data_IF_766430871999
#
_entry.id   IF_766430871999
#
_cell.length_a   1.000
_cell.length_b   1.000
_cell.length_c   1.000
_cell.angle_alpha   90.00
_cell.angle_beta   90.00
_cell.angle_gamma   90.00
#
_symmetry.space_group_name_H-M   'P 1'
#
loop_
_entity.id
_entity.type
_entity.pdbx_description
1 polymer ?
#
# COMPACT_ATOMS: atom_id res chain seq x y z
N UNK A 1 -17.01 -11.50 -3.67
CA UNK A 1 -15.81 -10.33 -4.21
C UNK A 1 -14.83 -10.36 -2.75
N UNK A 2 -13.71 -10.43 -2.60
CA UNK A 2 -12.89 -9.09 -2.41
C UNK A 2 -11.20 -9.25 -1.94
N UNK A 3 -10.43 -9.11 -2.79
CA UNK A 3 -8.71 -8.84 -2.76
C UNK A 3 -8.52 -7.29 -3.37
N UNK A 4 -8.87 -7.38 -4.93
CA UNK A 4 -8.56 -5.93 -5.43
C UNK A 4 -9.46 -4.66 -4.67
N UNK A 5 -10.68 -4.84 -4.47
CA UNK A 5 -11.69 -4.07 -3.50
C UNK A 5 -11.62 -3.82 -2.42
N UNK A 6 -10.70 -4.61 -1.41
CA UNK A 6 -10.29 -3.95 -0.36
C UNK A 6 -9.11 -3.12 0.28
N UNK A 7 -8.09 -3.80 -1.21
CA UNK A 7 -6.64 -2.83 -1.29
C UNK A 7 -7.43 -1.39 -1.84
N UNK A 8 -8.21 -1.30 -3.00
CA UNK A 8 -8.47 -0.15 -3.63
C UNK A 8 -9.62 0.69 -2.77
N UNK A 9 -10.71 -0.04 -1.64
CA UNK A 9 -10.71 0.64 -0.79
C UNK A 9 -9.96 1.59 0.41
N UNK A 10 -9.17 0.78 0.84
CA UNK A 10 -8.27 1.17 1.86
C UNK A 10 -7.59 2.46 1.19
N UNK A 11 -6.98 1.96 0.03
CA UNK A 11 -6.49 3.36 -0.84
C UNK A 11 -7.31 4.36 -1.38
N UNK A 12 -8.38 3.96 -1.59
CA UNK A 12 -9.52 5.31 -1.81
C UNK A 12 -9.92 5.71 -0.44
N UNK A 13 -9.97 5.15 0.48
CA UNK A 13 -10.29 6.03 1.79
C UNK A 13 -8.99 6.88 2.46
N UNK A 14 -7.94 6.51 2.25
CA UNK A 14 -6.65 6.99 2.57
C UNK A 14 -6.69 8.46 1.58
N UNK A 15 -6.98 7.97 0.21
CA UNK A 15 -7.14 9.37 -0.59
C UNK A 15 -8.06 10.48 -0.29
N UNK A 16 -8.74 9.71 -0.11
CA UNK A 16 -10.51 10.86 0.60
C UNK A 16 -9.62 11.72 1.64
N UNK A 17 -8.78 11.62 2.41
CA UNK A 17 -7.88 12.61 3.30
C UNK A 17 -6.68 13.25 2.79
N UNK A 18 -6.94 13.47 1.13
CA UNK A 18 -6.18 14.23 0.94
C UNK A 18 -4.32 14.91 0.09
N UNK A 19 -4.35 13.30 0.15
CA UNK A 19 -2.97 13.56 -0.14
C UNK A 19 -2.42 12.63 -1.82
N UNK A 20 -3.19 12.48 -2.17
CA UNK A 20 -3.12 12.24 -3.82
C UNK A 20 -3.10 13.85 -4.64
N UNK A 21 -1.57 13.96 -5.10
CA UNK A 21 -1.14 14.80 -5.68
C UNK A 21 -2.55 14.45 -7.34
N UNK A 22 -2.81 15.50 -7.96
CA UNK A 22 -3.86 15.73 -8.81
C UNK A 22 -3.77 15.33 -10.28
N UNK A 23 -2.12 14.24 -10.04
CA UNK A 23 -1.40 13.48 -11.26
C UNK A 23 -1.62 12.00 -10.75
N UNK A 24 -2.58 11.63 -9.79
CA UNK A 24 -2.26 10.35 -9.78
C UNK A 24 -1.19 9.37 -8.76
N UNK A 25 -0.23 9.97 -8.08
CA UNK A 25 1.29 9.59 -7.67
C UNK A 25 0.79 9.70 -6.19
N UNK A 26 1.37 8.34 -6.02
CA UNK A 26 1.41 8.01 -4.35
C UNK A 26 2.68 8.60 -3.66
N UNK A 27 3.12 9.74 -3.17
CA UNK A 27 4.31 9.69 -2.16
C UNK A 27 4.68 9.13 -1.45
N UNK A 28 6.24 9.04 -1.05
CA UNK A 28 6.30 8.08 0.24
C UNK A 28 5.91 8.10 1.51
N UNK A 29 5.72 9.61 2.16
CA UNK A 29 4.98 9.77 3.21
C UNK A 29 3.33 9.08 2.60
N UNK A 30 2.85 9.19 2.00
CA UNK A 30 1.34 8.25 1.89
C UNK A 30 1.42 6.80 1.60
N UNK A 31 2.36 6.68 1.05
CA UNK A 31 2.86 5.21 0.55
C UNK A 31 2.99 3.99 2.05
N UNK A 32 3.90 5.00 2.84
CA UNK A 32 4.41 4.31 4.23
C UNK A 32 3.35 4.47 5.10
N UNK A 33 2.35 5.40 5.15
CA UNK A 33 0.86 5.32 6.01
C UNK A 33 -0.31 4.15 5.73
N UNK A 34 -0.50 3.85 4.55
CA UNK A 34 -0.80 2.95 4.00
C UNK A 34 -0.03 1.85 4.11
N UNK A 35 0.86 1.29 4.36
CA UNK A 35 1.30 0.04 4.26
C UNK A 35 1.52 -0.14 6.04
N UNK A 36 2.02 1.23 6.73
CA UNK A 36 1.81 0.63 7.82
C UNK A 36 0.66 0.30 8.65
N UNK A 37 -0.60 0.84 7.86
CA UNK A 37 -2.11 0.46 8.19
C UNK A 37 -2.16 -1.24 8.16
N UNK A 38 -2.07 -1.29 7.04
CA UNK A 38 -2.03 -3.16 6.14
C UNK A 38 -1.03 -3.46 7.18
N UNK A 39 0.13 -3.23 7.67
CA UNK A 39 1.36 -4.08 8.42
C UNK A 39 0.50 -4.57 9.81
N UNK A 40 -0.10 -3.49 10.68
CA UNK A 40 -0.89 -3.41 11.36
C UNK A 40 -1.96 -4.88 11.54
N UNK A 41 -2.52 -4.52 10.45
CA UNK A 41 -3.63 -5.18 10.24
C UNK A 41 -3.45 -6.86 9.90
N UNK A 42 -2.00 -6.83 9.18
CA UNK A 42 -1.79 -8.45 8.91
C UNK A 42 -0.61 -8.53 10.15
N UNK A 43 -0.70 -8.19 11.40
CA UNK A 43 0.05 -8.62 12.31
C UNK A 43 1.63 -8.57 11.96
N UNK A 44 2.06 -7.97 10.91
CA UNK A 44 3.62 -7.91 10.23
C UNK A 44 4.06 -6.62 11.61
N UNK A 45 5.86 -6.24 11.50
CA UNK A 45 6.64 -5.74 12.66
C UNK A 45 6.36 -4.21 11.72
N UNK A 46 6.51 -3.40 12.80
CA UNK A 46 6.47 -2.03 12.85
C UNK A 46 7.67 -1.66 12.23
N UNK A 47 7.61 -0.56 10.92
CA UNK A 47 8.83 -0.63 10.19
C UNK A 47 8.90 -1.23 8.98
N UNK A 48 8.43 -2.33 8.72
CA UNK A 48 8.23 -3.19 7.36
C UNK A 48 7.77 -2.58 6.08
N UNK A 49 6.55 -1.65 6.81
CA UNK A 49 6.39 -0.09 5.52
C UNK A 49 7.93 0.23 4.95
N UNK A 50 8.82 0.54 5.42
CA UNK A 50 10.01 1.35 4.59
C UNK A 50 10.65 -0.08 3.97
N UNK A 51 10.82 -1.03 4.34
CA UNK A 51 10.91 -2.16 3.73
C UNK A 51 9.82 -2.36 1.99
N UNK A 52 8.73 -2.24 2.39
CA UNK A 52 7.90 -1.96 1.07
C UNK A 52 7.85 -1.15 0.44
N UNK A 53 8.15 -0.27 0.89
CA UNK A 53 8.13 0.70 0.00
C UNK A 53 8.99 1.12 -0.96
N UNK A 54 10.60 0.76 -0.55
CA UNK A 54 11.95 0.70 -0.78
C UNK A 54 11.91 -0.57 -2.04
N UNK A 55 11.25 -1.35 -2.23
CA UNK A 55 11.07 -2.46 -3.20
C UNK A 55 9.61 -1.76 -3.95
N UNK A 56 8.73 -1.32 -3.55
CA UNK A 56 7.80 -0.82 -4.91
C UNK A 56 8.60 0.46 -5.75
N UNK A 57 9.18 1.41 -4.96
CA UNK A 57 9.81 2.57 -5.37
C UNK A 57 12.04 1.99 -5.38
N UNK A 58 11.33 0.91 -6.14
CA UNK A 58 12.68 0.49 -6.95
C UNK A 58 14.14 1.62 -7.23
N UNK A 59 13.07 2.24 -8.57
CA UNK A 59 14.10 3.05 -9.20
C UNK A 59 14.32 4.28 -8.47
N UNK A 60 14.03 4.60 -7.17
CA UNK A 60 14.10 5.49 -5.90
C UNK A 60 13.69 7.06 -6.76
N UNK A 61 12.19 6.66 -7.44
CA UNK A 61 11.23 8.14 -8.08
C UNK A 61 10.92 9.04 -7.20
N UNK A 62 10.72 8.54 -6.08
CA UNK A 62 9.74 9.21 -4.68
C UNK A 62 8.43 9.24 -5.03
N UNK A 63 8.03 8.51 -6.06
CA UNK A 63 6.63 8.23 -6.40
C UNK A 63 6.39 6.87 -6.71
N UNK A 64 5.44 6.23 -6.43
CA UNK A 64 4.65 5.46 -7.42
C UNK A 64 2.98 5.59 -8.12
N UNK A 65 2.31 5.13 -8.86
CA UNK A 65 1.32 5.17 -9.38
C UNK A 65 0.57 4.03 -8.59
N UNK A 66 -0.88 4.29 -8.89
CA UNK A 66 -1.86 4.04 -7.97
C UNK A 66 -1.75 2.15 -8.86
N UNK A 67 -1.87 2.42 -9.69
CA UNK A 67 -1.61 0.87 -10.55
C UNK A 67 -0.56 0.25 -9.92
N UNK A 68 0.61 0.52 -9.85
CA UNK A 68 1.74 0.01 -9.59
C UNK A 68 1.95 -0.43 -7.76
N UNK A 69 1.21 0.27 -7.42
CA UNK A 69 0.80 0.50 -5.67
C UNK A 69 0.22 -0.73 -5.43
N UNK A 70 -1.19 -1.01 -6.43
CA UNK A 70 -2.23 -1.88 -6.07
C UNK A 70 -1.28 -3.22 -6.63
N UNK A 71 -0.89 -3.48 -7.40
CA UNK A 71 -0.03 -4.50 -8.15
C UNK A 71 1.13 -4.80 -7.44
N UNK A 72 1.59 -4.15 -6.18
CA UNK A 72 2.63 -4.85 -5.32
C UNK A 72 2.12 -5.33 -4.36
N UNK A 73 1.22 -4.72 -3.50
CA UNK A 73 0.66 -5.14 -2.36
C UNK A 73 -0.56 -6.54 -2.77
N UNK A 74 -0.52 -6.99 -4.32
CA UNK A 74 -1.87 -7.77 -4.55
C UNK A 74 -0.93 -9.44 -5.27
N UNK A 75 0.70 -8.69 -5.36
CA UNK A 75 1.52 -9.97 -5.12
C UNK A 75 1.89 -10.42 -4.01
N UNK A 76 2.33 -10.24 -2.91
CA UNK A 76 2.60 -10.20 -1.63
C UNK A 76 1.72 -11.06 -1.15
N UNK A 77 2.57 -12.45 -0.67
CA UNK A 77 1.98 -13.36 -0.10
C UNK A 77 1.20 -13.16 1.41
N UNK A 78 1.70 -12.35 1.93
CA UNK A 78 1.22 -12.00 3.00
C UNK A 78 -0.21 -10.90 3.06
N UNK A 79 0.26 -10.02 2.12
CA UNK A 79 -1.63 -9.42 1.85
C UNK A 79 -2.64 -10.49 1.41
N UNK A 80 -2.11 -11.35 1.19
CA UNK A 80 -3.26 -12.49 -0.18
C UNK A 80 -3.76 -13.65 1.30
N UNK A 81 -3.24 -14.23 2.01
CA UNK A 81 -3.09 -14.65 2.97
C UNK A 81 -4.19 -14.95 4.03
N UNK A 82 -5.49 -15.75 4.03
CA UNK A 82 -6.33 -15.47 4.86
C UNK A 82 -5.58 -15.74 6.15
N UNK A 83 -6.89 -14.95 7.01
CA UNK A 83 -6.50 -14.72 8.44
C UNK A 83 -7.23 -16.36 8.75
N UNK A 84 -6.44 -17.51 8.57
CA UNK A 84 -6.84 -18.74 9.53
C UNK A 84 -7.29 -18.24 10.92
N UNK A 85 -8.26 -17.88 11.14
CA UNK A 85 -9.43 -18.10 12.34
C UNK A 85 -9.61 -19.50 12.59
#
# INVERSE_FOLDING_TARGET
MPRQDRINFLVQQNNKHGRQQGDGRITPEYGHQVFRRLNDYYGLPPGTEHQCWKELDRNNRGYVTQNEFSQYISRQPVYNQRYQS
#
